data_IF_538794149499
#
_entry.id   IF_538794149499
#
_cell.length_a   1.000
_cell.length_b   1.000
_cell.length_c   1.000
_cell.angle_alpha   90.00
_cell.angle_beta   90.00
_cell.angle_gamma   90.00
#
_symmetry.space_group_name_H-M   'P 1'
#
loop_
_entity.id
_entity.type
_entity.pdbx_description
1 polymer ?
#
# COMPACT_ATOMS: atom_id res chain seq x y z
N UNK A 1 9.73 1.34 3.39
CA UNK A 1 8.96 1.68 4.51
C UNK A 1 8.07 0.49 4.90
N UNK A 2 7.43 0.68 6.13
CA UNK A 2 6.53 -0.69 6.43
C UNK A 2 5.28 0.07 6.54
N UNK A 3 4.19 -1.24 6.45
CA UNK A 3 2.89 -0.92 6.42
C UNK A 3 1.85 -2.10 6.82
N UNK A 4 1.73 -1.79 8.00
CA UNK A 4 0.37 -3.52 8.61
C UNK A 4 -0.94 -2.71 8.02
N UNK A 5 -0.92 -4.11 7.28
CA UNK A 5 -2.75 -3.88 6.97
C UNK A 5 -3.46 -4.62 7.81
N UNK A 6 -4.78 -3.94 7.85
CA UNK A 6 -6.26 -4.55 8.55
C UNK A 6 -7.03 -4.74 7.46
N UNK A 7 -8.37 -5.38 8.20
CA UNK A 7 -9.14 -5.76 7.17
C UNK A 7 -10.53 -4.40 6.96
N UNK A 8 -9.79 -3.55 7.30
CA UNK A 8 -10.17 -2.13 7.08
C UNK A 8 -8.76 -1.35 6.35
N UNK A 9 -8.08 -1.45 5.75
CA UNK A 9 -7.34 -0.77 4.99
C UNK A 9 -8.04 -0.65 3.86
N UNK A 10 -7.61 0.22 3.33
CA UNK A 10 -8.12 0.88 1.73
C UNK A 10 -7.53 1.60 1.07
N UNK A 11 -8.08 2.02 -0.13
CA UNK A 11 -6.75 2.90 -0.67
C UNK A 11 -6.44 4.35 -0.07
N UNK A 12 -7.65 4.71 0.45
CA UNK A 12 -7.34 6.17 0.68
C UNK A 12 -6.47 6.28 1.89
N UNK A 13 -6.15 4.93 2.75
CA UNK A 13 -5.25 4.79 4.07
C UNK A 13 -3.83 4.75 2.88
N UNK A 14 -3.74 4.09 1.53
CA UNK A 14 -2.45 3.70 0.98
C UNK A 14 -1.85 4.79 0.07
N UNK A 15 -3.12 5.50 -0.53
CA UNK A 15 -2.32 6.61 -1.24
C UNK A 15 -2.35 7.80 -0.92
N UNK A 16 -3.29 7.88 0.08
CA UNK A 16 -3.62 9.38 1.08
C UNK A 16 -4.88 9.90 0.73
N UNK A 17 -5.14 10.49 1.61
CA UNK A 17 -6.71 11.63 1.82
C UNK A 17 -6.10 12.95 2.04
N UNK A 18 -7.66 13.73 1.84
CA UNK A 18 -7.53 15.14 2.17
C UNK A 18 -8.07 14.80 3.59
N UNK A 19 -7.41 16.13 4.85
CA UNK A 19 -7.63 16.55 5.94
C UNK A 19 -7.68 17.95 6.41
N UNK A 20 -8.80 18.51 6.90
CA UNK A 20 -8.51 19.71 7.45
C UNK A 20 -7.58 20.40 8.23
N UNK A 21 -6.37 21.10 7.75
CA UNK A 21 -5.28 21.69 8.93
C UNK A 21 -5.96 23.34 9.10
N UNK A 22 -6.64 23.28 10.61
CA UNK A 22 -7.20 24.91 10.74
C UNK A 22 -8.20 25.26 9.62
N UNK A 23 -8.11 25.89 8.53
CA UNK A 23 -8.98 26.74 7.49
C UNK A 23 -8.41 25.97 6.08
N UNK A 24 -7.88 25.31 6.13
CA UNK A 24 -6.84 24.72 5.06
C UNK A 24 -6.98 23.35 4.62
N UNK A 25 -7.48 23.39 3.44
CA UNK A 25 -7.69 21.76 2.73
C UNK A 25 -6.18 21.21 2.80
N UNK A 26 -5.87 20.03 3.42
CA UNK A 26 -4.56 19.77 3.48
C UNK A 26 -4.47 18.14 2.43
N UNK A 27 -3.80 17.55 1.61
CA UNK A 27 -3.50 16.34 1.43
C UNK A 27 -2.43 15.71 1.71
N UNK A 28 -2.90 14.64 2.67
CA UNK A 28 -1.59 13.82 3.74
C UNK A 28 -1.49 12.61 2.04
N UNK A 29 -0.21 12.22 1.59
CA UNK A 29 -0.04 11.06 1.14
C UNK A 29 0.66 10.44 1.85
N UNK A 30 -0.34 8.54 1.41
CA UNK A 30 -0.15 7.48 2.09
C UNK A 30 1.07 6.77 2.40
N UNK A 31 1.19 4.90 2.18
CA UNK A 31 2.39 5.03 2.14
C UNK A 31 2.70 4.28 0.79
N UNK A 32 2.02 3.97 -0.02
CA UNK A 32 2.39 3.65 -1.48
C UNK A 32 2.40 4.74 -2.06
N UNK A 33 1.90 5.78 -2.43
CA UNK A 33 2.16 7.44 -2.84
C UNK A 33 3.51 7.70 -2.40
N UNK A 34 3.78 7.91 -1.21
CA UNK A 34 5.37 8.02 -0.37
C UNK A 34 6.30 7.30 -1.21
N UNK A 35 6.17 5.65 -1.31
CA UNK A 35 7.06 5.01 -1.86
C UNK A 35 7.38 4.96 -3.17
N UNK A 36 6.14 5.12 -3.84
CA UNK A 36 6.13 5.52 -5.48
C UNK A 36 7.22 6.38 -5.76
N UNK A 37 6.78 7.78 -4.89
CA UNK A 37 7.79 9.23 -5.13
C UNK A 37 9.00 9.06 -4.57
N UNK A 38 9.37 8.09 -4.33
CA UNK A 38 10.59 8.08 -3.25
C UNK A 38 11.81 7.00 -3.93
N UNK A 39 11.08 6.59 -4.54
CA UNK A 39 11.76 5.30 -5.19
C UNK A 39 11.91 4.43 -4.29
N UNK A 40 11.32 4.01 -3.33
CA UNK A 40 11.35 3.55 -1.72
C UNK A 40 11.07 1.61 -1.62
N UNK A 41 10.98 0.55 -0.70
CA UNK A 41 10.40 -0.43 -0.77
C UNK A 41 9.41 -0.11 0.17
N UNK A 42 8.17 -0.50 -0.44
CA UNK A 42 6.65 -0.71 0.63
C UNK A 42 6.83 -2.12 1.10
N UNK A 43 6.83 -2.60 2.33
CA UNK A 43 6.50 -3.59 3.14
C UNK A 43 4.69 -3.58 3.75
N UNK A 44 3.75 -4.33 2.65
CA UNK A 44 2.74 -4.58 3.28
C UNK A 44 2.62 -5.94 4.18
N UNK A 45 2.57 -5.21 5.45
CA UNK A 45 2.88 -6.21 6.56
C UNK A 45 1.00 -7.08 6.55
N UNK A 46 1.14 -8.51 7.00
CA UNK A 46 -0.18 -8.84 7.74
C UNK A 46 -1.01 -8.61 6.26
N UNK A 47 -0.40 -9.06 5.11
CA UNK A 47 -1.21 -8.57 3.82
C UNK A 47 -2.27 -9.80 3.81
N UNK A 48 -2.71 -10.97 4.31
CA UNK A 48 -3.48 -12.19 4.29
C UNK A 48 -5.06 -10.73 4.56
N UNK A 49 -4.92 -9.98 5.65
CA UNK A 49 -5.65 -9.06 5.70
C UNK A 49 -6.89 -8.26 4.89
N UNK A 50 -5.96 -8.20 3.75
CA UNK A 50 -6.67 -7.61 2.57
C UNK A 50 -6.87 -8.73 1.86
N UNK A 51 -8.51 -7.85 0.75
CA UNK A 51 -8.94 -8.44 0.00
C UNK A 51 -8.22 -9.11 -1.00
N UNK A 52 -8.66 -10.03 -1.63
CA UNK A 52 -7.92 -10.31 -3.39
C UNK A 52 -8.34 -9.01 -4.29
N UNK A 53 -9.45 -8.47 -4.25
CA UNK A 53 -9.61 -7.11 -4.85
C UNK A 53 -8.75 -6.28 -4.68
N UNK A 54 -8.24 -5.96 -3.11
CA UNK A 54 -7.73 -4.71 -2.54
C UNK A 54 -6.47 -5.15 -3.16
N UNK A 55 -5.88 -6.03 -3.11
CA UNK A 55 -4.37 -6.94 -3.53
C UNK A 55 -4.49 -6.77 -5.29
N UNK A 56 -5.41 -6.73 -5.98
CA UNK A 56 -6.09 -6.25 -7.66
C UNK A 56 -6.06 -5.22 -7.96
N UNK A 57 -6.18 -4.13 -7.05
CA UNK A 57 -6.10 -2.37 -6.94
C UNK A 57 -4.82 -1.77 -6.91
N UNK A 58 -4.21 -2.23 -5.73
CA UNK A 58 -2.79 -2.15 -5.37
C UNK A 58 -1.66 -2.49 -6.39
N UNK A 59 -2.08 -3.72 -6.96
CA UNK A 59 -1.09 -3.84 -8.82
C UNK A 59 -1.67 -3.39 -9.42
N UNK A 60 -3.04 -2.90 -9.73
CA UNK A 60 -2.91 -1.92 -10.75
C UNK A 60 -2.76 -0.45 -10.63
N UNK A 61 -2.64 -0.02 -9.38
CA UNK A 61 -1.98 1.25 -9.35
C UNK A 61 -0.43 1.50 -9.46
N UNK A 62 0.54 0.03 -9.43
CA UNK A 62 1.89 0.00 -9.56
C UNK A 62 2.55 0.52 -10.22
N UNK A 63 1.56 1.23 -11.95
CA UNK A 63 2.29 1.68 -12.83
C UNK A 63 2.44 3.17 -13.08
N UNK A 64 1.19 3.47 -12.83
CA UNK A 64 0.97 4.99 -12.40
C UNK A 64 -0.44 5.04 -11.60
N UNK A 65 -0.10 6.29 -10.54
CA UNK A 65 -1.19 6.70 -9.77
C UNK A 65 -1.65 7.94 -10.07
N UNK A 66 -2.79 8.60 -10.17
CA UNK A 66 -3.00 9.99 -10.42
C UNK A 66 -4.46 9.76 -8.98
N UNK A 67 -3.64 11.10 -8.48
CA UNK A 67 -4.20 11.80 -7.53
C UNK A 67 -5.45 13.03 -8.39
N UNK A 68 -6.42 12.84 -8.04
CA UNK A 68 -6.98 14.15 -8.39
C UNK A 68 -7.34 15.21 -7.38
N UNK A 69 -7.31 14.92 -6.16
CA UNK A 69 -6.98 16.14 -4.92
C UNK A 69 -5.73 16.90 -5.23
N UNK A 70 -4.47 16.18 -5.69
CA UNK A 70 -3.29 16.82 -5.70
C UNK A 70 -2.98 17.17 -7.55
N UNK A 71 -4.28 16.85 -8.43
CA UNK A 71 -3.57 16.66 -9.83
C UNK A 71 -2.43 16.07 -10.05
N UNK A 72 -2.47 15.17 -9.53
CA UNK A 72 -0.51 14.36 -9.52
C UNK A 72 -0.76 13.39 -10.22
N UNK A 73 0.20 13.16 -11.56
CA UNK A 73 0.42 11.81 -12.14
C UNK A 73 2.23 11.19 -11.13
N UNK A 74 1.38 10.51 -10.72
CA UNK A 74 2.98 9.37 -9.92
C UNK A 74 2.72 8.58 -11.00
N UNK A 75 4.49 8.61 -11.05
CA UNK A 75 4.86 7.07 -11.48
C UNK A 75 6.34 6.45 -10.63
N UNK A 76 6.38 5.77 -10.53
CA UNK A 76 6.87 4.88 -9.69
C UNK A 76 8.69 5.57 -10.12
N UNK A 77 9.19 5.82 -9.04
CA UNK A 77 10.91 6.31 -9.24
C UNK A 77 11.87 4.89 -9.51
N UNK A 78 12.95 4.59 -10.03
CA UNK A 78 13.78 3.66 -9.63
C UNK A 78 13.98 3.50 -8.62
N UNK A 79 14.29 2.11 -8.21
CA UNK A 79 14.47 1.63 -7.13
C UNK A 79 12.92 1.07 -6.41
N UNK A 80 11.37 1.73 -6.52
CA UNK A 80 10.63 1.43 -5.96
C UNK A 80 10.22 -0.26 -6.15
N UNK A 81 9.53 -0.86 -4.87
CA UNK A 81 9.09 -1.77 -5.15
C UNK A 81 8.16 -2.33 -3.84
N UNK A 82 7.61 -3.06 -4.06
CA UNK A 82 5.89 -3.66 -3.32
C UNK A 82 6.56 -5.11 -2.68
N UNK A 83 6.40 -5.07 -1.46
CA UNK A 83 6.71 -6.48 -0.84
C UNK A 83 5.62 -6.45 0.01
N UNK A 84 4.61 -8.32 -0.08
CA UNK A 84 3.70 -8.48 0.33
C UNK A 84 4.38 -9.37 1.18
N UNK A 85 4.25 -9.12 2.86
CA UNK A 85 4.57 -10.21 4.08
C UNK A 85 3.59 -10.34 4.94
N UNK A 86 3.33 -11.87 5.01
CA UNK A 86 2.06 -12.83 5.61
C UNK A 86 2.87 -12.55 7.08
N UNK A 87 1.86 -13.01 8.49
CA UNK A 87 2.38 -13.23 9.51
C UNK A 87 3.17 -14.81 9.84
N UNK A 88 4.00 -14.53 10.10
CA UNK A 88 4.75 -15.85 10.88
C UNK A 88 3.91 -16.66 11.25
N UNK A 89 2.52 -16.66 11.28
CA UNK A 89 1.51 -18.31 12.17
C UNK A 89 1.03 -18.68 10.70
N UNK A 90 1.02 -17.50 9.66
CA UNK A 90 0.21 -18.07 8.55
C UNK A 90 1.40 -18.72 7.63
N UNK A 91 2.43 -18.69 7.66
CA UNK A 91 3.57 -18.97 6.64
C UNK A 91 3.87 -20.55 7.35
N UNK A 92 3.86 -20.71 8.24
CA UNK A 92 4.34 -21.68 9.63
C UNK A 92 3.10 -23.12 9.08
N UNK A 93 2.01 -22.26 8.96
CA UNK A 93 0.92 -23.73 8.78
C UNK A 93 1.24 -23.85 7.43
N UNK A 94 1.13 -22.68 6.36
CA UNK A 94 1.28 -23.77 4.51
C UNK A 94 2.56 -24.26 4.24
N UNK A 95 3.99 -24.06 5.56
CA UNK A 95 5.05 -24.77 4.97
C UNK A 95 4.63 -26.40 5.48
N UNK A 96 3.98 -26.47 6.95
CA UNK A 96 3.76 -27.86 7.25
C UNK A 96 2.88 -28.28 6.15
N UNK A 97 1.81 -27.75 5.97
CA UNK A 97 0.89 -28.95 4.76
C UNK A 97 1.77 -28.88 3.23
N UNK A 98 2.48 -27.98 3.05
CA UNK A 98 2.79 -28.87 2.10
C UNK A 98 4.34 -29.95 2.18
N UNK A 99 4.59 -29.96 3.37
CA UNK A 99 5.48 -31.09 3.71
C UNK A 99 4.78 -32.90 4.18
N UNK A 100 3.42 -32.53 3.89
CA UNK A 100 2.50 -33.92 3.94
C UNK A 100 1.85 -34.25 2.69
#
# INVERSE_FOLDING_TARGET
MMHICTERTDLDELIGNQYWSGQHLCFHYGPLALAMKGGEELILEQCEALSPFMLAKVNFLLRDLFIDDTAEMIRPQEGFRLTLRRSEAIENREQKARAV
#
